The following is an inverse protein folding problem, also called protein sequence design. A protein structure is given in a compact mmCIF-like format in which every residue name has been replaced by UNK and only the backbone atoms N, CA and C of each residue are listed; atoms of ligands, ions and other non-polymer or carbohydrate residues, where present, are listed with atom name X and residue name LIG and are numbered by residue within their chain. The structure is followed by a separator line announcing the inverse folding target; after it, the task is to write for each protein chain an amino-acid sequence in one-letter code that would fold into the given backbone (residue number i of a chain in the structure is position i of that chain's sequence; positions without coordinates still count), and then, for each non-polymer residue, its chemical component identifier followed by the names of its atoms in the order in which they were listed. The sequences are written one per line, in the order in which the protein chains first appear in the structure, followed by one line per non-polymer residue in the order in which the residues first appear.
data_IF_458714952988
#
_entry.id   IF_458714952988
#
_cell.length_a   1.000
_cell.length_b   1.000
_cell.length_c   1.000
_cell.angle_alpha   90.00
_cell.angle_beta   90.00
_cell.angle_gamma   90.00
#
_symmetry.space_group_name_H-M   'P 1'
#
loop_
_entity.id
_entity.type
_entity.pdbx_description
1 polymer ?
#
# COMPACT_ATOMS: atom_id res chain seq x y z
N UNK A 1 13.11 -11.28 10.47
CA UNK A 1 14.69 -10.26 10.13
C UNK A 1 14.49 -9.05 10.33
N UNK A 2 15.76 -9.13 11.62
CA UNK A 2 15.67 -7.68 12.49
C UNK A 2 16.25 -6.74 11.06
N UNK A 3 15.76 -5.15 11.05
CA UNK A 3 16.33 -4.26 10.60
C UNK A 3 17.69 -3.53 10.61
N UNK A 4 18.72 -3.33 9.36
CA UNK A 4 19.77 -3.25 9.99
C UNK A 4 19.88 -1.56 10.47
N UNK A 5 20.95 -0.99 10.80
CA UNK A 5 20.62 0.48 11.84
C UNK A 5 20.83 1.33 10.05
N UNK A 6 20.20 2.38 10.05
CA UNK A 6 20.42 3.50 8.95
C UNK A 6 21.46 3.98 9.29
N UNK A 7 22.36 4.41 8.93
CA UNK A 7 23.76 5.67 8.32
C UNK A 7 23.53 6.77 7.79
N UNK A 8 23.78 7.81 8.60
CA UNK A 8 23.61 9.09 8.00
C UNK A 8 24.91 9.57 7.49
N UNK A 9 24.81 9.83 5.97
CA UNK A 9 25.98 9.90 5.20
C UNK A 9 26.75 10.90 5.09
N UNK A 10 25.29 12.46 5.96
CA UNK A 10 25.43 13.65 5.50
C UNK A 10 25.08 14.21 6.75
N UNK A 11 25.87 15.29 7.17
CA UNK A 11 26.10 15.71 8.85
C UNK A 11 24.55 17.03 8.29
N UNK A 12 24.16 17.37 7.73
CA UNK A 12 23.20 17.94 7.43
C UNK A 12 21.59 17.40 7.32
N UNK A 13 21.57 15.80 7.39
CA UNK A 13 20.11 16.14 6.85
C UNK A 13 19.37 16.47 7.77
N UNK A 14 18.44 17.31 7.73
CA UNK A 14 17.05 17.47 8.09
C UNK A 14 15.72 16.01 7.99
N UNK A 15 16.56 15.24 8.34
CA UNK A 15 15.62 13.73 8.23
C UNK A 15 15.66 12.97 9.54
N UNK A 16 13.95 12.95 9.84
CA UNK A 16 13.73 11.96 10.85
C UNK A 16 13.04 10.51 10.29
N UNK A 17 13.54 10.00 10.79
CA UNK A 17 12.75 8.82 10.59
C UNK A 17 11.32 9.03 11.50
N UNK A 18 10.40 8.59 10.87
CA UNK A 18 9.06 8.68 11.33
C UNK A 18 8.20 6.83 11.45
N UNK A 19 8.81 6.48 10.96
CA UNK A 19 8.35 4.81 10.67
C UNK A 19 9.51 3.75 9.91
N UNK A 20 9.30 2.61 10.41
CA UNK A 20 10.28 1.95 10.02
C UNK A 20 9.72 0.32 9.66
N UNK A 21 9.89 -0.26 8.68
CA UNK A 21 9.20 -1.59 8.43
C UNK A 21 9.22 -2.36 7.21
N UNK A 22 8.61 -3.61 6.94
CA UNK A 22 9.20 -4.16 5.88
C UNK A 22 8.18 -4.01 5.01
N UNK A 23 8.43 -4.09 3.15
CA UNK A 23 7.56 -3.99 2.01
C UNK A 23 7.50 -4.80 1.66
N UNK A 24 6.36 -5.71 1.10
CA UNK A 24 6.11 -6.87 -0.01
C UNK A 24 5.29 -5.90 -1.65
N UNK A 25 5.98 -6.48 -2.19
CA UNK A 25 4.93 -5.87 -3.49
C UNK A 25 4.46 -7.06 -4.15
N UNK A 26 3.48 -7.05 -4.83
CA UNK A 26 2.46 -7.92 -5.53
C UNK A 26 1.48 -7.11 -6.56
N UNK A 27 1.55 -8.14 -7.82
CA UNK A 27 0.72 -7.86 -8.68
C UNK A 27 -0.73 -8.87 -9.10
N UNK A 28 -1.60 -8.20 -9.62
CA UNK A 28 -2.43 -9.23 -9.80
C UNK A 28 -2.69 -9.10 -10.90
N UNK A 29 -2.52 -10.46 -12.15
CA UNK A 29 -3.25 -10.70 -13.60
C UNK A 29 -4.93 -10.25 -13.42
N UNK A 30 -4.57 -9.71 -14.92
CA UNK A 30 -6.41 -9.45 -15.25
C UNK A 30 -7.09 -10.89 -15.55
N UNK A 31 -8.66 -10.70 -14.81
CA UNK A 31 -9.57 -11.72 -15.21
C UNK A 31 -9.43 -12.24 -16.34
N UNK A 32 -9.58 -13.90 -16.20
CA UNK A 32 -9.19 -14.45 -17.05
C UNK A 32 -7.48 -14.76 -17.53
N UNK A 33 -6.56 -14.50 -17.38
CA UNK A 33 -5.37 -14.44 -17.76
C UNK A 33 -5.08 -15.25 -16.37
N UNK A 34 -4.18 -16.46 -17.08
CA UNK A 34 -3.43 -17.27 -16.20
C UNK A 34 -2.15 -17.44 -16.70
N UNK A 35 -1.32 -16.83 -17.57
CA UNK A 35 -0.49 -16.56 -17.98
C UNK A 35 -0.42 -14.97 -18.50
N UNK A 36 1.06 -14.52 -18.05
CA UNK A 36 1.68 -13.12 -18.09
C UNK A 36 2.45 -13.24 -18.82
N UNK A 37 2.18 -12.10 -19.67
CA UNK A 37 3.75 -12.04 -20.51
C UNK A 37 4.35 -10.55 -20.58
N UNK A 38 3.35 -9.60 -19.90
CA UNK A 38 4.15 -8.71 -19.63
C UNK A 38 3.69 -7.52 -19.11
N UNK A 39 3.69 -6.14 -18.25
CA UNK A 39 3.07 -5.43 -17.55
C UNK A 39 1.28 -5.00 -18.51
N UNK A 40 1.22 -5.16 -19.59
CA UNK A 40 -0.60 -5.02 -20.45
C UNK A 40 -0.85 -6.22 -19.58
N UNK A 41 -0.90 -7.30 -19.08
CA UNK A 41 -1.49 -8.40 -18.58
C UNK A 41 -1.54 -8.07 -16.98
N UNK A 42 -1.19 -7.06 -16.82
CA UNK A 42 -1.36 -7.26 -14.88
C UNK A 42 -2.81 -6.16 -14.98
N UNK A 43 -3.36 -6.13 -13.72
CA UNK A 43 -4.99 -5.54 -13.31
C UNK A 43 -4.80 -4.59 -12.45
N UNK A 44 -3.64 -4.72 -10.98
CA UNK A 44 -2.98 -4.08 -9.97
C UNK A 44 -1.71 -4.43 -9.92
N UNK A 45 -1.36 -3.45 -8.83
CA UNK A 45 -0.19 -3.71 -8.04
C UNK A 45 -1.00 -3.47 -6.32
N UNK A 46 -0.52 -4.33 -6.09
CA UNK A 46 -0.55 -4.14 -4.42
C UNK A 46 0.87 -3.90 -3.62
N UNK A 47 0.47 -3.16 -2.42
CA UNK A 47 1.94 -3.08 -1.61
C UNK A 47 1.62 -3.15 -0.15
N UNK A 48 2.15 -4.02 0.42
CA UNK A 48 1.97 -4.68 1.95
C UNK A 48 2.75 -3.74 2.42
N UNK A 49 2.02 -2.66 3.47
CA UNK A 49 3.69 -2.51 4.69
C UNK A 49 3.09 -3.13 6.00
N UNK A 50 4.44 -3.40 6.30
CA UNK A 50 4.53 -3.93 7.64
C UNK A 50 5.37 -3.51 8.97
N UNK A 51 4.86 -2.25 9.22
CA UNK A 51 5.82 -1.67 10.91
C UNK A 51 6.24 -2.29 11.40
N UNK A 52 7.40 -2.42 12.14
CA UNK A 52 7.94 -2.91 12.69
C UNK A 52 7.76 -2.81 14.37
N UNK A 53 7.75 -1.84 14.97
CA UNK A 53 7.97 -1.17 16.50
C UNK A 53 6.98 0.37 16.64
N UNK A 54 6.42 -0.33 17.61
CA UNK A 54 5.96 1.17 18.38
C UNK A 54 4.15 0.73 18.22
N UNK A 55 3.65 1.51 19.27
CA UNK A 55 1.96 1.55 19.40
C UNK A 55 1.52 2.27 18.61
N UNK A 56 0.82 1.59 17.28
CA UNK A 56 -0.35 2.21 16.56
C UNK A 56 -1.92 2.13 17.08
N UNK A 57 -2.59 3.16 16.85
CA UNK A 57 -3.92 3.67 16.76
C UNK A 57 -4.23 2.99 15.54
N UNK A 58 -5.72 1.99 15.01
CA UNK A 58 -5.81 1.62 14.01
C UNK A 58 -7.33 1.47 14.38
N UNK A 59 -7.98 1.97 13.65
CA UNK A 59 -9.49 1.38 13.15
C UNK A 59 -10.44 0.56 13.55
N UNK A 60 -11.14 0.56 14.56
CA UNK A 60 -11.54 -0.93 15.11
C UNK A 60 -12.69 -0.89 13.53
N UNK A 61 -12.65 -1.81 13.35
CA UNK A 61 -13.68 -2.51 12.32
C UNK A 61 -14.99 -2.33 13.15
N UNK A 62 -16.08 -1.93 13.02
CA UNK A 62 -17.22 -2.25 13.57
C UNK A 62 -18.41 -2.85 13.10
N UNK A 63 -18.38 -3.39 11.53
CA UNK A 63 -19.78 -4.01 11.30
C UNK A 63 -19.02 -4.58 9.74
N UNK A 64 -19.06 -6.30 9.59
CA UNK A 64 -18.89 -6.59 8.22
C UNK A 64 -19.98 -5.68 7.37
N UNK A 65 -20.81 -5.24 7.55
CA UNK A 65 -21.67 -4.23 6.50
C UNK A 65 -21.49 -2.85 6.77
N UNK A 66 -20.48 -2.50 7.23
CA UNK A 66 -20.30 -0.73 6.96
C UNK A 66 -19.83 -0.44 5.95
N UNK A 67 -19.10 -1.28 4.78
CA UNK A 67 -19.18 -1.06 3.40
C UNK A 67 -17.61 -0.60 3.15
N UNK A 68 -16.73 -0.74 4.08
CA UNK A 68 -15.59 -0.51 4.38
C UNK A 68 -14.61 -2.13 3.61
N UNK A 69 -15.64 -2.80 3.82
CA UNK A 69 -14.87 -4.30 3.40
C UNK A 69 -14.47 -4.21 2.02
N UNK A 70 -13.33 -4.80 2.00
CA UNK A 70 -13.26 -4.49 0.47
C UNK A 70 -13.88 -4.96 -0.80
N UNK A 71 -13.90 -4.50 -2.15
CA UNK A 71 -14.68 -5.42 -2.69
C UNK A 71 -14.57 -6.72 -3.14
N UNK A 72 -15.64 -7.68 -2.69
CA UNK A 72 -15.45 -8.70 -3.36
C UNK A 72 -15.70 -8.89 -4.53
N UNK A 73 -14.76 -9.32 -5.12
CA UNK A 73 -15.43 -9.75 -6.76
C UNK A 73 -15.78 -10.06 -7.09
N UNK A 74 -17.73 -9.49 -7.26
CA UNK A 74 -18.36 -10.34 -7.80
C UNK A 74 -19.99 -10.21 -7.12
N UNK A 75 -19.96 -9.77 -5.86
CA UNK A 75 -21.74 -9.40 -5.39
C UNK A 75 -22.44 -8.53 -6.33
N UNK A 76 -23.25 -9.45 -7.51
CA UNK A 76 -23.92 -8.16 -8.42
C UNK A 76 -24.93 -7.60 -7.25
N UNK A 77 -25.21 -6.18 -7.10
CA UNK A 77 -26.71 -5.94 -6.70
C UNK A 77 -27.49 -5.91 -8.09
N UNK A 78 -28.46 -6.86 -7.87
CA UNK A 78 -29.99 -6.95 -8.93
C UNK A 78 -30.56 -5.30 -8.21
N UNK A 79 -31.13 -4.47 -9.59
CA UNK A 79 -31.78 -4.44 -9.29
C UNK A 79 -33.15 -4.46 -8.94
N UNK A 80 -33.89 -3.43 -8.25
CA UNK A 80 -35.35 -3.29 -7.92
C UNK A 80 -36.28 -4.45 -6.95
N UNK A 81 -36.45 -3.82 -5.86
CA UNK A 81 -38.14 -3.67 -5.37
C UNK A 81 -37.86 -3.02 -4.70
N UNK A 82 -39.19 -2.10 -5.08
CA UNK A 82 -40.11 -1.03 -4.12
C UNK A 82 -40.66 -1.37 -2.84
N UNK A 83 -40.36 -1.30 -1.44
CA UNK A 83 -41.39 -1.24 -0.48
C UNK A 83 -40.90 0.47 0.30
N UNK A 84 -41.63 0.55 0.32
CA UNK A 84 -42.01 1.59 1.18
C UNK A 84 -42.20 1.38 2.32
N UNK A 85 -41.82 2.02 3.39
CA UNK A 85 -42.17 1.93 4.79
C UNK A 85 -41.18 2.53 5.71
N UNK A 86 -42.38 3.59 6.18
CA UNK A 86 -41.25 4.70 7.32
C UNK A 86 -40.94 4.08 8.46
N UNK A 87 -39.77 4.25 8.70
CA UNK A 87 -38.91 4.72 9.96
C UNK A 87 -38.55 5.09 10.47
N UNK A 88 -38.72 6.10 11.61
CA UNK A 88 -37.81 7.12 11.80
C UNK A 88 -36.19 6.65 12.24
N UNK A 89 -35.43 6.91 11.79
CA UNK A 89 -34.42 6.91 12.30
C UNK A 89 -33.87 7.55 13.46
N UNK A 90 -33.43 7.26 14.28
CA UNK A 90 -33.31 8.08 15.56
C UNK A 90 -31.31 7.99 15.31
N UNK A 91 -30.55 9.12 14.92
CA UNK A 91 -29.73 9.03 14.71
C UNK A 91 -28.51 9.03 15.77
N UNK A 92 -28.09 7.61 15.83
CA UNK A 92 -27.20 7.23 16.76
C UNK A 92 -25.94 7.72 16.43
N UNK A 93 -25.30 8.56 16.82
CA UNK A 93 -23.56 9.59 16.54
C UNK A 93 -22.79 8.04 16.67
N UNK A 94 -22.55 6.71 16.16
CA UNK A 94 -21.60 6.10 16.29
C UNK A 94 -20.25 6.36 15.99
N UNK A 95 -19.42 6.73 16.85
CA UNK A 95 -18.21 7.39 16.65
C UNK A 95 -17.36 5.82 16.51
N UNK A 96 -16.39 5.98 15.14
CA UNK A 96 -15.48 5.12 15.25
C UNK A 96 -14.43 4.85 15.97
N UNK A 97 -14.48 3.91 17.03
CA UNK A 97 -13.57 3.52 18.20
C UNK A 97 -11.95 3.51 17.33
N UNK A 98 -11.21 3.76 17.75
CA UNK A 98 -9.88 3.12 17.53
C UNK A 98 -9.80 2.33 18.69
N UNK A 99 -8.07 1.43 18.25
CA UNK A 99 -7.82 -0.03 19.47
C UNK A 99 -6.08 0.55 19.02
N UNK A 100 -5.57 0.54 20.41
CA UNK A 100 -4.10 0.74 20.04
C UNK A 100 -3.67 -1.41 20.25
N UNK A 101 -2.76 -1.12 18.89
CA UNK A 101 -2.10 -2.21 18.58
C UNK A 101 -0.82 -2.10 18.54
N UNK A 102 -0.24 -2.81 19.83
CA UNK A 102 1.19 -2.89 20.21
C UNK A 102 1.53 -4.32 19.00
N UNK A 103 2.66 -3.33 18.07
CA UNK A 103 3.11 -4.23 16.87
C UNK A 103 4.72 -5.05 17.20
N UNK A 104 4.92 -5.11 18.69
CA UNK A 104 5.97 -6.06 18.53
C UNK A 104 4.87 -7.32 19.58
N UNK A 105 3.78 -7.35 19.60
CA UNK A 105 3.02 -8.87 19.59
C UNK A 105 2.49 -8.99 18.59
N UNK A 106 1.89 -8.15 18.05
CA UNK A 106 0.67 -8.61 16.88
C UNK A 106 1.28 -8.23 15.42
N UNK A 107 1.55 -8.36 14.49
CA UNK A 107 2.21 -7.80 13.57
C UNK A 107 0.80 -6.66 13.06
N UNK A 108 1.14 -5.23 12.50
CA UNK A 108 0.34 -4.58 11.78
C UNK A 108 0.34 -4.73 10.37
N UNK A 109 -0.87 -5.09 9.45
CA UNK A 109 -0.60 -4.73 8.36
C UNK A 109 -1.41 -4.41 7.29
N UNK A 110 -1.03 -3.05 6.34
CA UNK A 110 -1.67 -2.15 5.48
C UNK A 110 -1.57 -2.95 4.05
N UNK A 111 -2.61 -3.18 3.70
CA UNK A 111 -2.67 -3.67 2.97
C UNK A 111 -3.10 -2.36 1.73
N UNK A 112 -2.35 -2.10 0.40
CA UNK A 112 -2.60 -1.08 -0.15
C UNK A 112 -2.62 -1.56 -1.71
N UNK A 113 -3.63 -0.55 -2.10
CA UNK A 113 -4.06 -1.14 -3.68
C UNK A 113 -3.51 0.48 -4.66
N UNK A 114 -2.93 -0.24 -5.39
CA UNK A 114 -2.57 1.12 -6.32
C UNK A 114 -3.53 1.31 -7.66
N UNK A 115 -3.66 2.72 -7.78
CA UNK A 115 -4.66 3.03 -8.84
C UNK A 115 -3.66 2.90 -10.38
N UNK A 116 -2.51 2.94 -10.26
CA UNK A 116 -1.97 2.17 -11.68
C UNK A 116 -1.09 0.76 -11.75
N UNK A 117 -0.94 0.27 -12.66
CA UNK A 117 -0.26 -1.30 -12.46
C UNK A 117 1.19 -1.17 -12.40
N UNK A 118 1.51 -0.06 -12.27
CA UNK A 118 3.11 0.35 -11.84
C UNK A 118 3.46 1.17 -10.44
N UNK A 119 4.28 1.36 -9.93
CA UNK A 119 4.75 2.54 -9.29
C UNK A 119 5.48 3.64 -10.31
N UNK A 120 5.34 5.12 -9.85
CA UNK A 120 5.87 6.05 -10.41
C UNK A 120 7.68 6.00 -10.82
N UNK A 121 7.95 6.15 -11.58
CA UNK A 121 9.31 5.66 -12.13
C UNK A 121 9.95 6.92 -11.31
N UNK A 122 10.87 5.92 -10.27
CA UNK A 122 11.64 6.64 -9.13
C UNK A 122 12.78 7.80 -9.99
N UNK A 123 13.83 7.13 -11.03
CA UNK A 123 14.46 8.15 -11.94
C UNK A 123 14.12 9.30 -12.11
N UNK A 124 12.76 9.50 -12.45
CA UNK A 124 11.91 10.80 -13.29
C UNK A 124 11.56 11.76 -12.36
N UNK A 125 12.26 12.76 -12.10
CA UNK A 125 12.34 13.99 -11.10
C UNK A 125 11.16 14.88 -11.36
N UNK A 126 10.73 15.37 -12.70
CA UNK A 126 9.79 16.35 -12.83
C UNK A 126 8.54 15.85 -14.12
N UNK A 127 7.21 16.74 -13.69
CA UNK A 127 6.13 16.36 -14.78
C UNK A 127 5.75 15.79 -14.60
N UNK A 128 5.85 14.52 -14.03
CA UNK A 128 4.86 13.10 -14.11
C UNK A 128 3.47 13.37 -13.27
N UNK A 129 2.52 12.69 -13.74
CA UNK A 129 1.28 13.17 -12.70
C UNK A 129 1.78 11.96 -11.54
N UNK A 130 1.27 12.42 -10.27
CA UNK A 130 1.08 12.00 -9.01
C UNK A 130 0.33 10.31 -9.21
N UNK A 131 0.65 9.34 -8.71
CA UNK A 131 0.11 8.25 -8.28
C UNK A 131 -0.74 7.67 -7.64
N UNK A 132 -2.27 7.80 -7.58
CA UNK A 132 -2.48 7.38 -7.02
C UNK A 132 -2.82 6.13 -5.69
N UNK A 133 -2.99 5.94 -4.87
CA UNK A 133 -3.40 4.80 -4.13
C UNK A 133 -4.02 4.64 -2.76
N UNK A 134 -4.27 3.63 -2.27
CA UNK A 134 -5.21 4.34 -0.70
C UNK A 134 -5.48 2.86 -0.47
N UNK A 135 -5.59 2.57 0.84
CA UNK A 135 -5.29 1.59 1.54
C UNK A 135 -6.85 0.95 2.28
N UNK A 136 -6.50 -0.30 1.41
CA UNK A 136 -7.80 -1.05 1.10
C UNK A 136 -7.83 -1.58 2.68
N UNK A 137 -7.21 -2.23 3.33
CA UNK A 137 -7.31 -3.04 4.49
C UNK A 137 -6.09 -2.75 5.64
N UNK A 138 -6.30 -2.95 6.82
CA UNK A 138 -5.88 -2.81 7.76
C UNK A 138 -5.96 -3.59 8.95
N UNK A 139 -4.71 -4.66 9.10
CA UNK A 139 -5.67 -5.85 10.38
C UNK A 139 -3.93 -6.58 10.86
N UNK A 140 -4.20 -6.88 11.28
CA UNK A 140 -3.00 -7.73 12.76
C UNK A 140 -3.26 -9.48 12.26
N UNK A 141 -4.08 -9.75 11.05
CA UNK A 141 -4.00 -11.34 10.76
C UNK A 141 -3.86 -11.27 9.22
N UNK A 142 -2.73 -11.71 9.35
CA UNK A 142 -1.96 -12.42 8.27
C UNK A 142 -2.99 -13.33 7.03
N UNK A 143 -3.63 -13.75 7.69
CA UNK A 143 -4.40 -14.72 6.79
C UNK A 143 -5.58 -13.90 6.34
N UNK A 144 -5.93 -12.44 6.93
CA UNK A 144 -6.77 -11.71 5.77
C UNK A 144 -6.08 -11.51 4.63
N UNK A 145 -5.10 -10.70 4.90
CA UNK A 145 -4.09 -10.30 3.44
C UNK A 145 -3.67 -11.24 2.70
N UNK A 146 -3.60 -12.81 2.81
CA UNK A 146 -3.62 -14.11 1.98
C UNK A 146 -4.81 -14.23 1.52
N UNK A 147 -6.03 -14.14 1.94
CA UNK A 147 -7.64 -14.10 1.51
C UNK A 147 -7.52 -13.24 0.86
N UNK A 148 -7.46 -11.97 0.91
CA UNK A 148 -7.25 -10.71 -0.43
C UNK A 148 -6.40 -11.09 -1.49
N UNK A 149 -5.04 -11.46 -1.41
CA UNK A 149 -4.10 -12.64 -2.60
C UNK A 149 -4.60 -13.29 -2.69
N UNK A 150 -5.43 -14.03 -2.37
CA UNK A 150 -6.09 -15.21 -2.69
C UNK A 150 -6.61 -15.01 -4.53
N UNK A 151 -6.81 -16.40 -5.70
CA UNK A 151 -7.46 -16.10 -6.39
C UNK A 151 -8.91 -16.83 -6.05
N UNK A 152 -10.08 -16.27 -6.99
CA UNK A 152 -11.25 -16.33 -6.97
C UNK A 152 -11.83 -16.89 -8.23
N UNK A 153 -13.44 -17.53 -8.35
CA UNK A 153 -14.10 -17.96 -9.38
C UNK A 153 -15.19 -17.55 -9.39
N UNK A 154 -16.33 -17.01 -10.26
CA UNK A 154 -17.12 -16.25 -10.05
C UNK A 154 -18.01 -16.47 -11.21
N UNK A 155 -19.06 -16.67 -11.20
CA UNK A 155 -20.38 -17.01 -12.44
C UNK A 155 -20.90 -15.24 -12.94
N UNK A 156 -20.58 -14.82 -13.55
CA UNK A 156 -21.89 -13.77 -13.95
C UNK A 156 -22.35 -13.70 -14.92
N UNK A 157 -23.98 -13.33 -15.18
CA UNK A 157 -25.15 -13.80 -15.53
C UNK A 157 -25.07 -12.91 -17.32
N UNK A 158 -24.17 -12.20 -17.75
CA UNK A 158 -23.59 -11.73 -18.59
C UNK A 158 -22.37 -11.96 -19.59
N UNK A 159 -20.99 -12.72 -18.84
CA UNK A 159 -19.95 -13.03 -19.24
C UNK A 159 -19.90 -14.58 -18.57
N UNK A 160 -20.57 -15.13 -18.07
CA UNK A 160 -20.42 -16.70 -17.75
C UNK A 160 -19.50 -16.70 -16.65
N UNK A 161 -18.48 -17.71 -16.56
CA UNK A 161 -17.39 -18.26 -15.39
C UNK A 161 -16.46 -17.01 -15.53
N UNK A 162 -15.95 -16.75 -14.49
CA UNK A 162 -14.60 -15.62 -14.12
C UNK A 162 -13.98 -16.49 -13.45
N UNK A 163 -12.11 -16.35 -13.77
CA UNK A 163 -11.39 -16.35 -12.64
C UNK A 163 -10.52 -15.74 -12.65
N UNK A 164 -10.46 -14.70 -11.46
CA UNK A 164 -9.52 -13.88 -11.02
C UNK A 164 -8.17 -14.98 -10.54
N UNK A 165 -6.74 -14.57 -10.93
CA UNK A 165 -5.62 -15.33 -10.53
C UNK A 165 -5.24 -14.97 -9.34
N UNK A 166 -4.60 -16.08 -8.61
CA UNK A 166 -3.89 -15.47 -7.26
C UNK A 166 -3.30 -14.02 -7.52
N UNK A 167 -3.04 -12.80 -6.87
CA UNK A 167 -2.03 -11.83 -6.85
C UNK A 167 -0.41 -12.88 -7.06
N UNK A 168 0.67 -12.18 -7.61
CA UNK A 168 1.76 -12.76 -7.86
C UNK A 168 3.03 -11.83 -7.30
N UNK A 169 3.63 -12.38 -6.21
CA UNK A 169 4.55 -11.76 -5.57
C UNK A 169 6.08 -11.29 -6.95
N UNK A 170 6.63 -9.90 -6.23
CA UNK A 170 7.20 -9.27 -6.76
C UNK A 170 8.34 -9.13 -6.34
N UNK A 171 8.70 -8.82 -5.01
CA UNK A 171 9.53 -8.30 -4.31
C UNK A 171 9.43 -7.91 -2.75
N UNK A 172 10.26 -7.84 -2.01
CA UNK A 172 10.18 -7.97 -0.90
C UNK A 172 11.64 -7.12 -0.37
N UNK A 173 10.88 -6.38 0.84
CA UNK A 173 12.12 -5.57 1.31
C UNK A 173 11.67 -4.61 2.57
N UNK A 174 12.61 -3.73 2.75
CA UNK A 174 12.74 -2.40 4.17
C UNK A 174 12.19 -1.19 3.24
N UNK A 175 11.39 -0.75 4.57
CA UNK A 175 10.85 0.70 4.11
C UNK A 175 10.93 1.69 5.42
N UNK A 176 10.95 3.11 4.98
CA UNK A 176 10.97 3.86 5.98
C UNK A 176 9.97 5.31 5.55
N UNK A 177 9.45 5.62 6.58
CA UNK A 177 8.73 6.67 6.45
C UNK A 177 9.59 7.92 7.20
N UNK A 178 9.60 9.04 5.92
CA UNK A 178 10.74 9.64 6.46
C UNK A 178 9.82 11.43 6.32
N UNK A 179 10.55 12.17 7.87
CA UNK A 179 9.71 13.71 7.55
C UNK A 179 10.89 14.26 7.15
N UNK A 180 11.42 15.16 5.93
CA UNK A 180 12.34 15.74 5.37
C UNK A 180 12.51 17.27 5.37
N UNK A 181 13.00 18.24 6.11
CA UNK A 181 12.40 19.43 6.65
C UNK A 181 13.87 20.54 5.62
N UNK A 182 13.76 20.38 3.79
CA UNK A 182 14.71 21.11 3.43
C UNK A 182 14.34 22.36 3.54
N UNK A 183 14.72 23.83 4.27
CA UNK A 183 14.68 25.01 4.07
C UNK A 183 13.20 25.55 4.45
N UNK A 184 12.83 24.93 5.65
CA UNK A 184 11.42 25.24 6.06
C UNK A 184 9.93 24.66 4.92
N UNK A 185 10.10 24.08 4.11
CA UNK A 185 8.89 23.08 3.64
C UNK A 185 9.32 21.94 4.29
N UNK A 186 8.37 21.19 4.68
CA UNK A 186 8.14 19.61 5.36
C UNK A 186 7.71 19.35 3.86
N UNK A 187 7.95 17.91 4.07
CA UNK A 187 7.78 16.71 3.06
C UNK A 187 8.15 15.43 4.00
N UNK A 188 6.87 14.52 3.41
CA UNK A 188 7.33 13.40 3.71
C UNK A 188 7.65 12.34 2.89
N UNK A 189 8.86 11.14 3.16
CA UNK A 189 9.08 10.40 2.02
C UNK A 189 8.47 9.25 2.15
N UNK A 190 8.22 8.30 1.73
CA UNK A 190 8.20 6.90 1.53
C UNK A 190 9.25 6.17 0.79
N UNK A 191 10.38 5.68 1.39
CA UNK A 191 11.49 5.35 0.75
C UNK A 191 11.51 3.81 0.90
N UNK A 192 11.87 3.17 0.13
CA UNK A 192 12.14 1.10 0.06
C UNK A 192 13.45 1.29 -0.57
N UNK A 193 14.32 0.03 -0.20
CA UNK A 193 15.10 -1.05 -0.65
C UNK A 193 14.74 -2.29 -0.81
N UNK A 194 14.85 -2.56 -2.13
CA UNK A 194 14.79 -4.05 -2.12
C UNK A 194 15.90 -5.02 -1.34
N UNK A 195 15.25 -6.24 -0.59
CA UNK A 195 16.17 -7.41 0.08
C UNK A 195 15.93 -8.83 -0.97
N UNK A 196 15.10 -9.19 -1.39
CA UNK A 196 14.51 -9.96 -2.35
C UNK A 196 13.84 -9.74 -3.49
N UNK A 197 14.28 -10.31 -4.90
CA UNK A 197 15.70 -11.24 -5.38
C UNK A 197 16.68 -10.23 -4.47
N UNK A 198 17.82 -10.90 -5.35
CA UNK A 198 19.21 -10.28 -4.79
C UNK A 198 19.50 -9.58 -6.03
N UNK A 199 20.27 -9.09 -5.88
CA UNK A 199 21.10 -7.48 -6.74
C UNK A 199 21.31 -7.81 -7.99
N UNK A 200 21.84 -8.90 -8.33
CA UNK A 200 22.41 -9.39 -9.63
C UNK A 200 21.47 -9.91 -10.72
N UNK A 201 20.05 -10.29 -10.18
CA UNK A 201 19.16 -10.74 -11.13
C UNK A 201 18.21 -9.98 -11.48
N UNK A 202 18.43 -9.72 -13.05
CA UNK A 202 17.46 -9.39 -13.84
C UNK A 202 15.90 -9.47 -13.71
N UNK A 203 14.89 -8.85 -13.24
CA UNK A 203 13.54 -8.94 -13.05
C UNK A 203 12.88 -8.08 -14.05
N UNK A 204 11.94 -9.30 -15.30
CA UNK A 204 11.49 -7.82 -15.74
C UNK A 204 10.29 -7.74 -15.36
N UNK A 205 9.27 -8.42 -14.42
CA UNK A 205 8.59 -7.85 -13.89
C UNK A 205 8.86 -7.02 -12.54
N UNK A 206 9.80 -6.62 -12.25
CA UNK A 206 10.12 -5.20 -11.31
C UNK A 206 10.59 -4.48 -12.62
N UNK A 207 11.11 -4.61 -13.43
CA UNK A 207 11.76 -3.26 -14.14
C UNK A 207 10.32 -2.53 -14.92
N UNK A 208 9.49 -3.51 -15.53
CA UNK A 208 8.16 -2.93 -15.68
C UNK A 208 6.81 -2.34 -15.36
N UNK A 209 7.15 -2.54 -13.86
CA UNK A 209 6.50 -2.44 -12.73
C UNK A 209 7.30 -1.30 -12.27
N UNK A 210 8.03 -0.69 -12.71
CA UNK A 210 9.00 0.26 -12.07
C UNK A 210 9.22 -0.28 -10.55
N UNK A 211 9.34 -1.20 -9.97
CA UNK A 211 10.07 -1.49 -8.84
C UNK A 211 11.30 -1.58 -9.11
N UNK A 212 12.13 -0.41 -9.30
CA UNK A 212 13.37 -0.53 -8.72
C UNK A 212 14.18 -1.21 -7.79
N UNK A 213 15.57 -1.36 -7.90
CA UNK A 213 16.39 -1.77 -6.45
C UNK A 213 16.32 -1.04 -5.29
N UNK A 214 16.48 0.54 -5.55
CA UNK A 214 15.55 1.63 -4.50
C UNK A 214 14.79 2.49 -4.83
N UNK A 215 13.74 3.08 -3.64
CA UNK A 215 13.18 4.47 -4.58
C UNK A 215 12.64 5.17 -3.34
N UNK A 216 12.40 6.49 -3.51
CA UNK A 216 11.88 7.34 -3.19
C UNK A 216 11.06 8.65 -3.39
N UNK A 217 9.96 8.25 -2.85
CA UNK A 217 8.80 8.96 -3.08
C UNK A 217 8.19 9.81 -2.29
N UNK A 218 7.44 11.30 -2.56
CA UNK A 218 6.73 12.03 -1.86
C UNK A 218 5.87 11.12 -1.67
N UNK A 219 5.38 11.15 -0.14
CA UNK A 219 4.24 10.86 -0.18
C UNK A 219 2.76 11.38 0.46
N UNK A 220 2.19 12.47 -0.06
CA UNK A 220 0.60 13.20 0.23
C UNK A 220 -0.76 12.63 0.72
N UNK A 221 -0.99 13.00 1.65
CA UNK A 221 -2.25 12.12 2.20
C UNK A 221 -3.69 13.10 1.77
N UNK A 222 -4.85 12.52 1.04
CA UNK A 222 -6.01 13.01 0.62
C UNK A 222 -6.38 13.55 1.85
N UNK A 223 -6.84 14.97 1.67
CA UNK A 223 -8.10 15.18 2.82
C UNK A 223 -9.27 14.39 2.42
N UNK A 224 -10.10 13.50 3.01
CA UNK A 224 -11.13 12.91 2.62
C UNK A 224 -12.16 13.75 2.53
N UNK A 225 -12.35 14.74 3.63
CA UNK A 225 -13.75 15.97 3.37
C UNK A 225 -14.02 16.68 2.07
N UNK A 226 -12.79 17.15 1.85
CA UNK A 226 -12.36 18.27 0.46
C UNK A 226 -12.98 17.52 -0.65
N UNK A 227 -14.02 18.00 -1.08
CA UNK A 227 -15.11 17.84 -1.76
C UNK A 227 -14.26 18.38 -3.71
N UNK A 228 -13.71 17.52 -4.24
CA UNK A 228 -12.90 17.95 -5.19
C UNK A 228 -13.88 18.98 -6.30
N UNK A 229 -14.06 20.09 -6.01
CA UNK A 229 -14.47 20.16 -8.06
C UNK A 229 -13.48 20.58 -8.92
N UNK A 230 -13.44 20.09 -10.14
CA UNK A 230 -12.60 19.47 -11.34
C UNK A 230 -11.48 19.18 -11.54
N UNK A 231 -11.65 17.87 -9.91
CA UNK A 231 -10.35 16.57 -10.06
C UNK A 231 -10.47 15.82 -10.74
N UNK A 232 -9.32 15.65 -11.89
CA UNK A 232 -8.77 13.97 -12.61
C UNK A 232 -8.94 12.90 -12.23
N UNK A 233 -9.21 12.74 -10.82
CA UNK A 233 -8.91 12.12 -9.56
C UNK A 233 -10.10 11.68 -9.24
N UNK A 234 -11.20 10.94 -9.39
CA UNK A 234 -12.46 11.11 -8.73
C UNK A 234 -12.11 10.36 -7.21
N UNK A 235 -11.01 9.53 -7.42
CA UNK A 235 -11.06 8.89 -5.61
C UNK A 235 -12.09 7.45 -5.30
N UNK A 236 -12.01 7.69 -3.71
CA UNK A 236 -13.02 6.33 -3.66
C UNK A 236 -14.22 6.99 -3.49
N UNK A 237 -15.21 6.26 -3.51
CA UNK A 237 -16.72 6.36 -3.17
C UNK A 237 -16.83 7.37 -1.32
N UNK A 238 -17.84 7.68 -1.47
CA UNK A 238 -17.69 8.45 0.50
C UNK A 238 -17.63 7.26 1.38
N UNK A 239 -18.31 6.53 0.69
CA UNK A 239 -18.52 5.13 2.03
C UNK A 239 -17.37 4.88 2.59
N UNK A 240 -16.28 4.51 1.15
CA UNK A 240 -14.90 3.76 1.48
C UNK A 240 -14.01 5.02 1.51
N UNK A 241 -14.11 5.75 1.97
CA UNK A 241 -13.25 7.00 2.05
C UNK A 241 -12.98 6.83 3.85
N UNK A 242 -11.61 6.78 4.32
CA UNK A 242 -11.35 6.57 5.90
C UNK A 242 -11.89 7.85 5.90
N UNK A 243 -12.07 7.83 7.73
CA UNK A 243 -12.85 8.82 8.96
C UNK A 243 -11.70 9.23 9.90
N UNK A 244 -11.20 9.88 9.79
CA UNK A 244 -9.83 10.35 10.21
C UNK A 244 -10.56 10.83 11.89
N UNK A 245 -10.05 10.22 13.18
CA UNK A 245 -10.09 11.23 14.24
C UNK A 245 -9.92 12.74 14.29
N UNK A 246 -10.37 13.51 15.37
CA UNK A 246 -10.47 14.67 15.21
C UNK A 246 -8.74 15.68 15.44
N UNK A 247 -7.75 14.85 15.77
CA UNK A 247 -6.24 15.19 15.98
C UNK A 247 -5.46 15.30 14.39
N UNK A 248 -5.97 14.02 13.28
CA UNK A 248 -5.56 13.64 12.04
C UNK A 248 -6.22 14.64 11.30
N UNK A 249 -7.43 14.17 11.39
CA UNK A 249 -8.19 15.21 10.60
C UNK A 249 -8.17 16.94 10.43
N UNK A 250 -7.43 17.19 11.91
CA UNK A 250 -7.47 18.75 12.43
C UNK A 250 -5.63 19.28 11.50
N UNK A 251 -5.07 18.29 11.03
CA UNK A 251 -3.69 18.36 10.51
C UNK A 251 -3.71 19.00 8.95
N UNK A 252 -4.86 19.01 8.72
CA UNK A 252 -5.51 19.34 7.39
C UNK A 252 -5.39 20.32 7.24
N UNK A 253 -6.58 21.18 8.24
CA UNK A 253 -6.54 22.73 8.10
C UNK A 253 -7.39 22.78 6.92
N UNK A 254 -6.90 23.86 5.88
CA UNK A 254 -7.79 23.86 4.84
C UNK A 254 -7.43 23.58 3.36
N UNK A 255 -6.10 22.22 3.72
CA UNK A 255 -5.66 21.77 2.45
C UNK A 255 -5.92 20.57 2.32
N UNK A 256 -5.72 20.33 1.13
CA UNK A 256 -6.82 19.12 0.10
C UNK A 256 -6.05 18.01 0.52
N UNK A 257 -4.36 18.08 0.62
CA UNK A 257 -3.38 17.27 0.48
C UNK A 257 -1.91 17.57 1.86
N UNK A 258 -1.84 16.73 2.44
CA UNK A 258 -0.99 16.91 3.86
C UNK A 258 0.28 16.17 3.82
N UNK A 259 1.18 16.39 3.93
CA UNK A 259 2.16 14.71 4.52
C UNK A 259 1.52 14.09 4.84
N UNK A 260 2.51 12.74 4.34
CA UNK A 260 1.98 11.28 5.19
C UNK A 260 2.79 11.59 6.97
N UNK A 261 2.60 12.63 7.75
CA UNK A 261 3.03 12.93 9.16
C UNK A 261 1.65 13.53 9.96
N UNK A 262 1.31 12.51 10.98
CA UNK A 262 2.22 10.89 11.71
C UNK A 262 2.19 10.44 10.36
N UNK A 263 2.53 8.73 10.43
CA UNK A 263 2.60 7.93 9.10
C UNK A 263 1.11 7.04 9.67
N UNK A 264 0.15 7.69 11.08
CA UNK A 264 -1.43 6.69 11.56
C UNK A 264 -2.15 7.07 10.69
N UNK A 265 -2.01 8.39 9.72
CA UNK A 265 -3.33 8.26 8.57
C UNK A 265 -3.53 6.62 7.66
N UNK A 266 -2.41 6.00 7.70
CA UNK A 266 -2.19 5.01 6.30
C UNK A 266 -2.69 3.93 7.88
N UNK A 267 -3.20 4.18 8.71
CA UNK A 267 -4.14 2.88 9.62
C UNK A 267 -5.24 2.75 9.44
N UNK A 268 -5.80 3.68 8.94
CA UNK A 268 -7.14 4.12 8.33
C UNK A 268 -7.86 3.53 6.78
N UNK A 269 -8.47 2.54 7.04
CA UNK A 269 -8.92 1.93 5.83
C UNK A 269 -9.58 3.07 5.33
N UNK A 270 -9.49 2.82 3.44
CA UNK A 270 -9.80 4.45 2.72
C UNK A 270 -8.90 5.31 2.54
N UNK A 271 -8.16 5.63 3.43
CA UNK A 271 -7.07 6.79 3.38
C UNK A 271 -6.32 6.97 1.70
N UNK A 272 -6.50 7.47 1.06
CA UNK A 272 -5.95 7.95 0.17
C UNK A 272 -5.29 8.50 -0.37
N UNK A 273 -3.86 8.64 -1.22
CA UNK A 273 -2.86 9.22 -0.81
C UNK A 273 -1.94 9.35 -2.55
N UNK A 274 -1.01 9.80 -2.42
CA UNK A 274 -0.18 10.30 -3.81
C UNK A 274 0.84 10.01 -3.49
N UNK A 275 1.40 9.28 -4.69
CA UNK A 275 3.12 9.27 -4.58
C UNK A 275 3.55 9.81 -5.58
N UNK A 276 4.47 10.61 -5.38
CA UNK A 276 5.50 10.89 -6.79
C UNK A 276 6.70 11.17 -6.25
N UNK A 277 7.25 10.70 -7.63
CA UNK A 277 8.80 9.89 -7.79
C UNK A 277 9.73 11.45 -7.00
N UNK A 278 10.67 11.16 -6.40
CA UNK A 278 11.44 12.16 -6.07
C UNK A 278 13.07 11.62 -6.38
N UNK A 279 13.66 10.27 -6.37
CA UNK A 279 14.59 9.76 -6.53
C UNK A 279 14.87 8.37 -6.51
N UNK A 280 15.81 7.48 -7.40
CA UNK A 280 16.58 6.21 -7.66
C UNK A 280 17.26 5.64 -6.60
N UNK A 281 18.03 7.07 -6.13
CA UNK A 281 19.30 7.08 -5.30
C UNK A 281 18.84 7.87 -4.16
N UNK A 282 18.67 7.10 -2.76
CA UNK A 282 18.23 7.51 -1.38
C UNK A 282 19.88 8.41 -0.48
N UNK A 283 20.78 7.90 -0.87
CA UNK A 283 21.58 8.75 -0.31
C UNK A 283 22.22 9.84 -0.75
N UNK A 284 21.52 10.12 -2.41
CA UNK A 284 22.23 11.30 -2.60
C UNK A 284 21.46 11.64 -2.32
N UNK A 285 20.16 11.59 -2.27
CA UNK A 285 18.72 12.90 -2.28
C UNK A 285 18.56 13.22 -0.76
N UNK A 286 18.90 12.17 0.30
CA UNK A 286 18.27 12.44 1.37
C UNK A 286 19.55 11.96 2.78
N UNK A 287 20.86 11.70 2.29
CA UNK A 287 21.99 11.33 3.03
C UNK A 287 21.50 10.13 3.62
N UNK A 288 20.98 9.37 3.73
CA UNK A 288 20.58 8.07 4.43
C UNK A 288 20.55 7.25 3.33
N UNK A 289 21.42 6.20 3.78
CA UNK A 289 21.69 4.74 3.69
C UNK A 289 21.13 3.49 4.06
N UNK A 290 19.95 3.40 3.86
CA UNK A 290 19.28 2.42 3.93
C UNK A 290 20.32 0.48 4.46
N UNK A 291 20.61 0.48 5.12
CA UNK A 291 21.33 -1.20 5.64
C UNK A 291 19.93 -2.15 5.73
N UNK A 292 20.38 -3.63 4.70
CA UNK A 292 19.64 -5.07 5.32
C UNK A 292 20.78 -5.76 6.07
N UNK A 293 19.87 -6.43 6.97
CA UNK A 293 20.69 -7.45 7.53
C UNK A 293 20.99 -8.76 6.61
N UNK A 294 20.89 -8.13 5.61
CA UNK A 294 20.80 -10.18 4.58
C UNK A 294 21.94 -9.58 4.20
N UNK A 295 22.82 -8.87 3.96
CA UNK A 295 23.89 -8.82 3.17
C UNK A 295 25.20 -9.92 3.31
N UNK A 296 24.85 -11.40 4.10
CA UNK A 296 25.36 -12.26 4.53
C UNK A 296 24.84 -13.36 3.65
N UNK A 297 23.29 -13.79 3.46
CA UNK A 297 22.51 -14.64 3.63
C UNK A 297 21.63 -14.77 2.34
N UNK A 298 22.00 -15.09 1.26
CA UNK A 298 21.01 -15.22 0.31
C UNK A 298 20.33 -16.69 -0.07
N UNK A 299 19.78 -16.72 0.59
CA UNK A 299 18.53 -18.03 0.67
C UNK A 299 17.90 -17.81 0.74
N UNK A 300 17.15 -17.89 -0.50
CA UNK A 300 15.21 -17.47 -0.31
C UNK A 300 14.75 -18.54 0.18
N UNK A 301 14.99 -19.39 1.02
CA UNK A 301 14.27 -19.78 2.05
C UNK A 301 14.14 -19.05 3.31
N UNK A 302 15.09 -18.18 2.97
CA UNK A 302 14.88 -17.14 4.55
C UNK A 302 13.94 -15.89 4.04
N UNK A 303 14.04 -15.74 3.06
CA UNK A 303 12.72 -14.38 2.72
C UNK A 303 11.21 -14.72 3.60
N UNK A 304 10.69 -13.87 4.11
CA UNK A 304 9.65 -13.69 4.73
C UNK A 304 8.52 -13.66 3.83
N UNK A 305 8.69 -12.75 2.77
CA UNK A 305 7.73 -12.70 1.31
C UNK A 305 7.70 -14.43 1.12
N UNK A 306 8.19 -15.53 1.17
CA UNK A 306 8.26 -16.74 0.84
C UNK A 306 7.29 -17.12 1.97
N UNK A 307 8.42 -17.56 3.16
CA UNK A 307 7.66 -18.07 4.60
C UNK A 307 5.99 -17.88 4.39
N UNK A 308 5.80 -15.93 4.45
CA UNK A 308 4.74 -15.85 5.02
C UNK A 308 3.33 -15.54 3.94
N UNK A 309 4.10 -15.43 2.61
CA UNK A 309 2.47 -15.61 1.20
C UNK A 309 3.42 -16.50 0.34
N UNK A 310 4.02 -17.08 0.10
CA UNK A 310 4.61 -18.34 -1.19
C UNK A 310 3.44 -18.90 -1.30
N UNK A 311 2.88 -19.76 -0.15
CA UNK A 311 1.65 -20.88 -0.78
C UNK A 311 0.46 -19.81 -1.45
N UNK A 312 0.35 -18.51 -1.17
CA UNK A 312 -1.05 -17.68 -1.39
C UNK A 312 -0.70 -16.87 -2.82
N UNK A 313 0.41 -16.56 -2.51
CA UNK A 313 1.09 -15.56 -3.94
C UNK A 313 1.92 -16.34 -4.56
N UNK A 314 1.72 -17.18 -5.90
CA UNK A 314 3.04 -17.92 -6.43
C UNK A 314 4.25 -16.97 -6.41
N UNK A 315 5.43 -16.86 -6.32
CA UNK A 315 6.72 -16.88 -6.37
C UNK A 315 7.78 -17.13 -7.41
N UNK A 316 6.95 -18.04 -8.39
CA UNK A 316 7.91 -18.40 -9.37
C UNK A 316 8.66 -17.64 -10.44
N UNK A 317 7.56 -16.89 -10.83
CA UNK A 317 7.79 -15.60 -11.80
C UNK A 317 9.18 -14.58 -10.90
N UNK A 318 9.26 -14.20 -10.00
CA UNK A 318 10.07 -13.39 -8.80
C UNK A 318 11.02 -14.52 -9.13
N UNK A 319 11.13 -15.77 -8.51
CA UNK A 319 12.57 -16.62 -8.96
C UNK A 319 13.02 -16.50 -10.03
N UNK A 320 12.04 -16.66 -11.16
CA UNK A 320 12.63 -16.71 -12.26
C UNK A 320 13.64 -15.37 -12.82
N UNK A 321 12.54 -14.25 -12.23
CA UNK A 321 13.25 -12.83 -13.20
C UNK A 321 12.39 -12.63 -14.33
N UNK A 322 11.44 -12.98 -15.00
CA UNK A 322 10.93 -13.24 -16.18
C UNK A 322 9.83 -13.59 -15.90
N UNK A 323 8.32 -12.79 -16.96
CA UNK A 323 6.94 -13.16 -16.68
C UNK A 323 6.73 -14.49 -17.01
N UNK A 324 4.98 -15.32 -16.37
CA UNK A 324 5.44 -16.48 -16.43
C UNK A 324 3.33 -16.75 -16.48
#
# INVERSE_FOLDING_TARGET
MGQGEDSKTKNESNVQVQERGEIFFFYRPKVGKQEVHGSDDVQRLYIVLRPESGEHSVEVKQDPHSGKEGEELGSHMEPNRDISSDKEHSGGEGGYGTEEVNIEKEPLLRFIVMGRKSLPDPSKKTGHRPYWGFVEMVTTKIDDVKAALKGQEYDTATRGHRVVAPARAVGEGIYRILRHNPKKKMHTHLVYKLEFPAEDEKNEPQEELNIKREGSFLIQIKNPEQRGSGSQFRGLQKKRKATFPAHLQGEFGQLRYHPADPPDFLNYEGCEFLLISASDDIEEELGLELKTETEAEHDPSCSDLVRTFGETAPIRALLRGTWV
#
